data_IF_160508259406
#
_entry.id   IF_160508259406
#
_cell.length_a   1.000
_cell.length_b   1.000
_cell.length_c   1.000
_cell.angle_alpha   90.00
_cell.angle_beta   90.00
_cell.angle_gamma   90.00
#
_symmetry.space_group_name_H-M   'P 1'
#
loop_
_entity.id
_entity.type
_entity.pdbx_description
1 polymer ?
#
# COMPACT_ATOMS: atom_id res chain seq x y z
N UNK A 1 35.13 2.44 -13.62
CA UNK A 1 34.43 3.58 -13.08
C UNK A 1 32.86 2.78 -13.85
N UNK A 2 31.68 2.43 -12.75
CA UNK A 2 30.86 2.13 -13.46
C UNK A 2 29.85 3.15 -14.26
N UNK A 3 29.19 2.97 -15.55
CA UNK A 3 28.75 4.09 -16.24
C UNK A 3 27.54 4.19 -15.71
N UNK A 4 27.21 5.36 -14.43
CA UNK A 4 26.02 5.67 -14.30
C UNK A 4 25.32 6.45 -14.98
N UNK A 5 24.57 5.19 -16.21
CA UNK A 5 23.32 6.04 -17.27
C UNK A 5 22.29 5.80 -15.60
N UNK A 6 22.31 6.63 -15.42
CA UNK A 6 21.21 7.25 -14.71
C UNK A 6 19.32 6.83 -15.32
N UNK A 7 19.13 6.29 -14.67
CA UNK A 7 17.89 5.44 -15.29
C UNK A 7 16.94 6.46 -15.09
N UNK A 8 16.50 6.48 -15.54
CA UNK A 8 15.25 7.66 -16.05
C UNK A 8 13.85 6.88 -15.27
N UNK A 9 13.23 7.96 -14.89
CA UNK A 9 11.57 7.30 -13.85
C UNK A 9 10.52 8.04 -14.37
N UNK A 10 9.79 7.52 -14.55
CA UNK A 10 8.12 7.94 -15.12
C UNK A 10 7.57 7.84 -13.92
N UNK A 11 6.81 9.00 -13.61
CA UNK A 11 5.59 8.97 -12.58
C UNK A 11 3.95 8.85 -13.10
N UNK A 12 3.31 7.83 -12.39
CA UNK A 12 2.03 7.31 -12.69
C UNK A 12 1.22 7.67 -11.73
N UNK A 13 0.50 8.04 -11.61
CA UNK A 13 -0.96 8.32 -11.05
C UNK A 13 -2.21 6.46 -10.53
N UNK A 14 -2.00 6.31 -11.33
CA UNK A 14 -2.62 4.52 -11.33
C UNK A 14 -1.91 3.40 -11.54
N UNK A 15 -2.05 2.20 -11.35
CA UNK A 15 -1.58 0.92 -11.40
C UNK A 15 -2.54 0.05 -11.50
N UNK A 16 -3.27 -0.66 -13.14
CA UNK A 16 -3.73 -1.51 -12.94
C UNK A 16 -3.48 -2.67 -12.69
N UNK A 17 -4.49 -4.11 -11.68
CA UNK A 17 -4.72 -5.34 -11.51
C UNK A 17 -5.37 -5.48 -12.26
N UNK A 18 -5.33 -7.54 -12.24
CA UNK A 18 -6.40 -7.91 -12.90
C UNK A 18 -7.87 -8.04 -11.97
N UNK A 19 -7.83 -8.09 -10.90
CA UNK A 19 -8.76 -7.81 -9.79
C UNK A 19 -8.83 -6.21 -9.02
N UNK A 20 -8.41 -5.38 -9.13
CA UNK A 20 -7.98 -4.03 -8.24
C UNK A 20 -7.46 -3.27 -9.21
N UNK A 21 -7.20 -1.59 -8.87
CA UNK A 21 -6.08 -0.77 -9.11
C UNK A 21 -5.88 -0.42 -8.01
N UNK A 22 -4.59 0.54 -7.82
CA UNK A 22 -4.13 1.23 -6.78
C UNK A 22 -3.81 2.60 -7.68
N UNK A 23 -4.00 3.32 -6.76
CA UNK A 23 -3.59 4.82 -7.36
C UNK A 23 -3.12 5.80 -6.61
N UNK A 24 -2.96 7.00 -6.49
CA UNK A 24 -2.62 8.33 -5.56
C UNK A 24 -3.89 8.19 -5.07
N UNK A 25 -5.15 8.73 -5.78
CA UNK A 25 -6.00 9.06 -5.06
C UNK A 25 -6.89 8.31 -3.61
N UNK A 26 -6.83 9.26 -3.01
CA UNK A 26 -7.66 8.69 -1.42
C UNK A 26 -8.77 7.14 -0.91
N UNK A 27 -9.16 7.07 -2.25
CA UNK A 27 -9.68 5.74 -2.39
C UNK A 27 -9.00 4.58 -2.95
N UNK A 28 -8.12 4.69 -3.32
CA UNK A 28 -7.07 3.61 -3.93
C UNK A 28 -5.47 3.86 -3.58
N UNK A 29 -5.34 5.10 -2.43
CA UNK A 29 -4.03 4.74 -2.26
C UNK A 29 -3.53 3.84 -1.02
N UNK A 30 -4.53 3.12 -0.70
CA UNK A 30 -3.93 2.19 0.54
C UNK A 30 -3.36 0.61 -0.22
N UNK A 31 -2.46 -0.49 0.42
CA UNK A 31 -2.10 -1.77 0.26
C UNK A 31 -1.81 -2.38 0.97
N UNK A 32 -1.38 -3.37 1.34
CA UNK A 32 -0.99 -4.20 2.13
C UNK A 32 0.49 -5.00 1.56
N UNK A 33 0.98 -4.89 2.17
CA UNK A 33 2.61 -5.57 1.42
C UNK A 33 2.58 -7.03 2.03
N UNK A 34 3.39 -8.27 1.50
CA UNK A 34 3.69 -9.58 1.47
C UNK A 34 3.97 -9.42 3.18
N UNK A 35 4.62 -8.81 3.86
CA UNK A 35 4.84 -8.81 5.55
C UNK A 35 3.76 -8.46 6.15
N UNK A 36 2.75 -8.24 5.69
CA UNK A 36 1.19 -7.79 6.63
C UNK A 36 1.18 -6.28 6.92
N UNK A 37 2.50 -5.21 6.20
CA UNK A 37 2.35 -3.70 6.73
C UNK A 37 1.91 -3.30 5.62
N UNK A 38 0.99 -1.83 6.29
CA UNK A 38 -0.11 -1.23 5.45
C UNK A 38 0.76 0.04 5.21
N UNK A 39 0.74 0.26 3.68
CA UNK A 39 1.24 1.44 3.41
C UNK A 39 -0.06 2.28 2.10
N UNK A 40 0.45 3.93 2.68
CA UNK A 40 -0.07 5.01 2.00
C UNK A 40 0.98 5.14 0.48
N UNK A 41 0.16 5.13 -0.79
CA UNK A 41 0.62 4.87 -1.91
C UNK A 41 0.75 6.54 -2.15
N UNK A 42 1.76 7.61 -2.55
CA UNK A 42 2.25 8.69 -2.60
C UNK A 42 2.86 9.04 -4.16
N UNK A 43 2.77 7.75 -4.81
CA UNK A 43 3.55 8.02 -6.11
C UNK A 43 3.93 6.22 -6.95
N UNK A 44 3.48 6.35 -7.82
CA UNK A 44 4.25 5.08 -8.50
C UNK A 44 4.77 5.29 -9.91
N UNK A 45 5.98 4.73 -9.89
CA UNK A 45 7.14 4.84 -11.05
C UNK A 45 8.08 3.57 -11.54
N UNK A 46 8.14 4.00 -12.75
CA UNK A 46 8.36 2.99 -13.55
C UNK A 46 9.63 3.70 -14.04
N UNK A 47 10.42 2.41 -14.40
CA UNK A 47 11.99 2.86 -15.13
C UNK A 47 11.87 2.59 -16.09
N UNK A 48 12.55 3.51 -16.72
CA UNK A 48 12.40 3.74 -18.58
C UNK A 48 12.52 2.97 -19.56
N UNK A 49 13.11 1.34 -18.44
CA UNK A 49 13.34 0.30 -19.58
C UNK A 49 12.22 -0.75 -19.40
N UNK A 50 11.14 -0.24 -18.57
CA UNK A 50 9.74 -0.97 -17.99
C UNK A 50 9.90 -2.08 -16.75
N UNK A 51 11.25 -2.18 -16.99
CA UNK A 51 11.03 -3.97 -16.15
C UNK A 51 10.99 -3.48 -14.44
N UNK A 52 10.92 -2.20 -13.98
CA UNK A 52 11.01 -2.16 -12.57
C UNK A 52 10.02 -1.24 -12.15
N UNK A 53 8.99 -1.68 -11.60
CA UNK A 53 7.80 -0.64 -11.10
C UNK A 53 8.03 -0.50 -9.74
N UNK A 54 7.89 1.12 -9.01
CA UNK A 54 7.89 0.99 -7.65
C UNK A 54 6.90 1.20 -7.33
N UNK A 55 6.28 1.13 -5.60
CA UNK A 55 5.12 2.45 -5.20
C UNK A 55 6.12 3.10 -4.28
N UNK A 56 5.84 4.24 -3.93
CA UNK A 56 6.43 5.35 -3.13
C UNK A 56 5.47 5.70 -2.04
N UNK A 57 5.76 5.73 -0.80
CA UNK A 57 4.60 6.12 -0.30
C UNK A 57 5.01 6.15 1.76
N UNK A 58 4.67 5.76 2.37
CA UNK A 58 4.85 5.94 3.65
C UNK A 58 3.81 4.67 4.86
N UNK A 59 4.33 4.30 5.35
CA UNK A 59 3.69 3.22 6.24
C UNK A 59 2.90 3.23 7.42
N UNK A 60 2.39 2.57 8.10
CA UNK A 60 1.77 3.08 9.55
C UNK A 60 2.50 2.05 10.22
N UNK A 61 2.94 2.92 11.28
CA UNK A 61 3.54 2.33 12.01
C UNK A 61 2.84 1.38 13.46
N UNK A 62 1.32 1.74 13.76
CA UNK A 62 0.60 1.22 14.66
C UNK A 62 -0.42 0.52 14.39
N UNK A 63 -0.90 -0.61 14.80
CA UNK A 63 -2.45 -0.97 14.40
C UNK A 63 -2.75 -1.66 15.62
N UNK A 64 -4.04 -1.41 15.65
CA UNK A 64 -5.01 -2.19 17.41
C UNK A 64 -6.49 -2.58 16.41
N UNK A 65 -6.82 -3.49 17.25
CA UNK A 65 -8.48 -4.39 17.06
C UNK A 65 -9.68 -2.83 17.14
N UNK A 66 -10.13 -2.70 16.05
CA UNK A 66 -10.91 -1.36 16.10
C UNK A 66 -12.17 -2.17 17.11
N UNK A 67 -12.68 -3.59 17.24
CA UNK A 67 -13.37 -3.95 18.00
C UNK A 67 -12.45 -5.15 18.76
N UNK A 68 -13.16 -5.30 20.02
CA UNK A 68 -12.84 -7.03 20.58
C UNK A 68 -14.32 -7.63 20.76
N UNK A 69 -15.10 -7.65 20.75
CA UNK A 69 -16.79 -7.98 21.04
C UNK A 69 -17.42 -7.74 19.07
N UNK A 70 -18.07 -9.00 19.16
CA UNK A 70 -17.58 -10.55 19.40
C UNK A 70 -16.52 -10.88 19.52
N UNK A 71 -15.54 -10.68 18.83
CA UNK A 71 -14.28 -11.07 18.47
C UNK A 71 -13.50 -9.87 18.16
N UNK A 72 -12.10 -9.89 18.13
CA UNK A 72 -11.02 -9.49 18.03
C UNK A 72 -11.21 -9.16 16.54
N UNK A 73 -11.30 -7.31 15.68
CA UNK A 73 -11.24 -7.41 15.11
C UNK A 73 -10.35 -7.78 13.61
N UNK A 74 -9.07 -7.93 14.30
CA UNK A 74 -7.97 -8.25 13.51
C UNK A 74 -8.42 -9.64 13.13
N UNK A 75 -8.71 -10.70 13.56
CA UNK A 75 -9.21 -11.63 12.96
C UNK A 75 -10.48 -11.93 11.68
N UNK A 76 -10.97 -10.56 11.29
CA UNK A 76 -11.29 -10.29 10.03
C UNK A 76 -10.42 -9.67 9.22
N UNK A 77 -9.32 -9.36 9.89
CA UNK A 77 -8.16 -8.33 8.69
C UNK A 77 -8.94 -6.91 8.93
N UNK A 78 -10.14 -6.75 9.95
CA UNK A 78 -9.89 -5.12 10.13
C UNK A 78 -9.14 -4.44 11.46
N UNK A 79 -8.53 -3.47 11.09
CA UNK A 79 -7.50 -2.63 11.96
C UNK A 79 -7.68 -0.97 12.13
N UNK A 80 -7.56 -1.04 13.22
CA UNK A 80 -7.57 0.55 13.51
C UNK A 80 -5.96 1.10 13.44
N UNK A 81 -5.40 1.77 12.06
CA UNK A 81 -4.66 2.36 12.12
C UNK A 81 -3.91 3.55 12.53
N UNK A 82 -3.07 4.07 12.69
CA UNK A 82 -2.50 5.18 13.43
C UNK A 82 -0.73 5.46 13.28
N UNK A 83 -0.30 6.98 13.17
CA UNK A 83 0.73 6.99 12.91
C UNK A 83 1.38 6.81 11.52
N UNK A 84 1.39 7.48 11.19
CA UNK A 84 2.43 7.35 9.32
C UNK A 84 3.40 7.75 9.77
N UNK A 85 4.79 6.57 9.49
CA UNK A 85 5.92 7.16 9.29
C UNK A 85 6.18 8.23 8.50
N UNK A 86 6.84 9.39 9.14
CA UNK A 86 7.71 10.59 8.23
C UNK A 86 8.22 10.16 7.25
N UNK A 87 9.13 9.56 7.07
CA UNK A 87 9.61 8.70 5.98
C UNK A 87 9.36 8.16 4.85
N UNK A 88 9.64 8.64 3.52
CA UNK A 88 9.23 7.90 2.32
C UNK A 88 9.66 6.75 1.78
N UNK A 89 9.29 5.71 1.31
CA UNK A 89 10.11 4.60 1.31
C UNK A 89 9.70 3.99 0.16
N UNK A 90 10.04 3.10 -0.59
CA UNK A 90 9.80 2.25 -1.60
C UNK A 90 9.82 0.97 -1.90
N UNK A 91 9.15 0.04 -2.60
CA UNK A 91 8.33 -0.81 -2.54
C UNK A 91 8.48 -1.16 -3.55
N UNK A 92 9.24 -2.72 -4.30
CA UNK A 92 8.83 -3.52 -5.85
C UNK A 92 7.56 -3.72 -6.37
N UNK A 93 6.94 -3.49 -6.96
CA UNK A 93 5.47 -3.52 -7.39
C UNK A 93 5.49 -4.91 -6.67
N UNK A 94 6.10 -6.25 -6.78
CA UNK A 94 6.08 -7.85 -6.31
C UNK A 94 6.01 -7.72 -5.08
N UNK A 95 6.27 -7.10 -4.09
CA UNK A 95 5.47 -6.89 -2.88
C UNK A 95 4.17 -6.68 -2.21
N UNK A 96 3.79 -6.07 -3.13
CA UNK A 96 2.27 -5.89 -2.82
C UNK A 96 1.22 -7.16 -2.85
N UNK A 97 0.95 -7.13 -1.96
CA UNK A 97 0.05 -8.34 -1.01
C UNK A 97 -1.61 -8.21 -2.26
N UNK A 98 -2.32 -7.22 -1.64
CA UNK A 98 -3.82 -6.78 -1.99
C UNK A 98 -3.80 -5.40 -1.36
N UNK A 99 -5.08 -4.72 -2.34
CA UNK A 99 -5.17 -3.36 -1.65
C UNK A 99 -6.29 -3.12 -0.31
N UNK A 100 -5.79 -2.37 0.32
CA UNK A 100 -6.68 -2.46 1.26
C UNK A 100 -7.70 -1.11 1.49
N UNK A 101 -9.07 -1.13 2.11
CA UNK A 101 -9.77 0.00 1.98
C UNK A 101 -9.39 0.84 2.94
N UNK A 102 -9.25 2.27 3.18
CA UNK A 102 -9.05 2.68 3.93
C UNK A 102 -10.39 4.10 4.21
N UNK A 103 -10.75 3.93 5.70
CA UNK A 103 -12.08 4.44 5.94
C UNK A 103 -11.05 5.59 7.26
N UNK A 104 -11.67 6.95 6.78
CA UNK A 104 -11.52 7.70 8.02
C UNK A 104 -12.57 7.56 9.29
N UNK A 105 -11.56 7.33 10.52
CA UNK A 105 -12.29 7.38 11.97
C UNK A 105 -11.78 8.09 13.16
N UNK A 106 -12.54 9.05 12.75
CA UNK A 106 -11.51 10.40 14.18
C UNK A 106 -10.28 10.53 13.46
N UNK A 107 -9.16 10.08 14.46
CA UNK A 107 -7.93 10.95 14.00
C UNK A 107 -7.08 9.66 13.46
N UNK A 108 -8.14 8.64 13.30
CA UNK A 108 -7.12 7.38 12.76
C UNK A 108 -7.65 6.86 11.50
N UNK A 109 -7.15 5.39 11.11
CA UNK A 109 -7.93 5.02 9.59
C UNK A 109 -8.08 3.92 9.96
N UNK A 110 -9.28 3.49 9.60
CA UNK A 110 -9.87 2.15 9.66
C UNK A 110 -9.42 1.05 8.45
N UNK A 111 -8.54 0.37 8.50
CA UNK A 111 -8.67 -0.79 7.02
C UNK A 111 -9.07 -2.00 7.18
N UNK A 112 -9.73 -2.54 5.81
CA UNK A 112 -10.34 -3.89 5.93
C UNK A 112 -9.24 -4.19 4.71
N UNK A 113 -8.65 -5.41 4.88
CA UNK A 113 -8.25 -5.98 3.62
C UNK A 113 -9.41 -6.51 3.16
N UNK A 114 -9.18 -6.48 1.82
CA UNK A 114 -10.28 -7.41 1.04
C UNK A 114 -10.11 -8.22 0.63
N UNK A 115 -10.45 -9.68 0.99
CA UNK A 115 -10.24 -10.99 0.63
C UNK A 115 -10.44 -11.47 -1.36
N UNK A 116 -11.01 -10.98 -1.58
CA UNK A 116 -11.14 -10.38 -3.50
C UNK A 116 -10.18 -9.66 -4.41
N UNK A 117 -9.49 -8.82 -3.04
CA UNK A 117 -8.29 -7.95 -4.35
C UNK A 117 -6.72 -8.82 -3.47
N UNK A 118 -6.87 -9.88 -3.65
CA UNK A 118 -5.76 -10.63 -3.46
C UNK A 118 -5.07 -10.96 -4.59
N UNK A 119 -3.13 -10.48 -4.98
CA UNK A 119 -3.13 -10.70 -5.81
C UNK A 119 -2.41 -12.29 -6.34
N UNK A 120 -2.66 -13.01 -6.94
CA UNK A 120 -2.14 -13.78 -7.61
C UNK A 120 -1.13 -13.69 -7.92
N UNK A 121 0.36 -14.04 -6.69
CA UNK A 121 1.65 -14.10 -6.69
C UNK A 121 2.40 -15.80 -7.52
#
# INVERSE_FOLDING_TARGET
MENISGDRWQQFEKIVFEKFLLSIQDADNCCALIDKSVVIIRNIIVSSKGKCIKLIGNKFLTYEDFYTSPCKSSKLNIYLASYLENELKSWDINEIAYKCMKLSYKTKFLFKVGVHCKRNI
#
